data_IF_763205787367
#
_entry.id   IF_763205787367
#
_cell.length_a   1.000
_cell.length_b   1.000
_cell.length_c   1.000
_cell.angle_alpha   90.00
_cell.angle_beta   90.00
_cell.angle_gamma   90.00
#
_symmetry.space_group_name_H-M   'P 1'
#
loop_
_entity.id
_entity.type
_entity.pdbx_description
1 polymer ?
#
# COMPACT_ATOMS: atom_id res chain seq x y z
N UNK A 1 -25.73 -44.45 35.05
CA UNK A 1 -25.53 -45.07 33.88
C UNK A 1 -25.65 -43.81 33.23
N UNK A 2 -27.01 -42.79 33.12
CA UNK A 2 -27.36 -41.67 32.29
C UNK A 2 -26.72 -40.38 32.12
N UNK A 3 -26.26 -40.01 33.79
CA UNK A 3 -25.59 -39.13 33.99
C UNK A 3 -23.83 -38.62 33.45
N UNK A 4 -23.17 -39.76 33.56
CA UNK A 4 -21.71 -39.42 32.84
C UNK A 4 -22.06 -40.07 31.26
N UNK A 5 -22.62 -39.95 30.41
CA UNK A 5 -22.91 -39.86 29.03
C UNK A 5 -22.90 -37.84 29.09
N UNK A 6 -23.51 -37.37 29.41
CA UNK A 6 -23.80 -36.01 29.47
C UNK A 6 -22.60 -35.03 29.51
N UNK A 7 -21.67 -35.14 30.92
CA UNK A 7 -20.28 -34.93 31.06
C UNK A 7 -19.37 -35.10 30.10
N UNK A 8 -19.36 -36.21 29.50
CA UNK A 8 -18.24 -36.42 28.48
C UNK A 8 -18.90 -35.64 27.29
N UNK A 9 -19.92 -35.49 26.94
CA UNK A 9 -20.55 -34.62 25.88
C UNK A 9 -20.19 -32.96 25.51
N UNK A 10 -20.06 -32.56 27.00
CA UNK A 10 -20.07 -31.09 27.67
C UNK A 10 -18.72 -30.82 27.15
N UNK A 11 -17.70 -31.99 27.72
CA UNK A 11 -16.20 -31.64 27.39
C UNK A 11 -15.39 -31.87 26.31
N UNK A 12 -16.16 -32.45 25.15
CA UNK A 12 -15.83 -32.65 24.25
C UNK A 12 -16.23 -31.35 23.10
N UNK A 13 -17.47 -30.69 23.66
CA UNK A 13 -17.64 -29.86 22.23
C UNK A 13 -16.81 -28.46 23.03
N UNK A 14 -16.00 -28.62 24.26
CA UNK A 14 -15.03 -26.78 24.81
C UNK A 14 -13.47 -26.88 24.05
N UNK A 15 -13.52 -28.43 23.26
CA UNK A 15 -11.81 -28.49 22.70
C UNK A 15 -12.14 -28.12 20.93
N UNK A 16 -12.47 -27.41 20.78
CA UNK A 16 -13.15 -27.27 18.85
C UNK A 16 -13.13 -25.11 19.05
N UNK A 17 -12.72 -24.75 19.83
CA UNK A 17 -11.88 -23.52 19.56
C UNK A 17 -10.27 -22.90 19.88
N UNK A 18 -9.99 -24.11 19.52
CA UNK A 18 -7.96 -23.85 19.02
C UNK A 18 -7.80 -23.06 18.06
N UNK A 19 -7.74 -21.71 18.22
CA UNK A 19 -7.70 -20.62 17.49
C UNK A 19 -6.82 -21.00 16.16
N UNK A 20 -6.98 -20.47 14.80
CA UNK A 20 -6.41 -20.75 13.47
C UNK A 20 -5.07 -19.55 13.91
N UNK A 21 -3.97 -20.58 14.37
CA UNK A 21 -2.74 -19.66 14.15
C UNK A 21 -1.88 -19.49 12.64
N UNK A 22 -2.95 -18.31 11.87
CA UNK A 22 -2.41 -17.93 11.13
C UNK A 22 -0.43 -18.08 10.75
N UNK A 23 -0.10 -19.19 11.01
CA UNK A 23 1.16 -19.30 10.10
C UNK A 23 1.47 -18.52 9.01
N UNK A 24 1.90 -16.99 8.93
CA UNK A 24 2.39 -16.28 7.95
C UNK A 24 3.38 -17.50 7.24
N UNK A 25 3.35 -17.74 6.08
CA UNK A 25 4.14 -18.26 5.19
C UNK A 25 5.94 -17.81 4.67
N UNK A 26 6.22 -16.85 5.60
CA UNK A 26 7.46 -16.45 5.51
C UNK A 26 7.85 -15.69 7.22
N UNK A 27 9.35 -15.54 7.95
CA UNK A 27 9.17 -14.88 8.82
C UNK A 27 8.41 -13.41 9.78
N UNK A 28 7.59 -13.31 8.39
CA UNK A 28 6.21 -12.21 9.31
C UNK A 28 5.83 -11.99 10.37
N UNK A 29 6.00 -10.97 11.14
CA UNK A 29 5.74 -10.37 12.81
C UNK A 29 4.15 -10.54 12.68
N UNK A 30 3.49 -10.28 11.30
CA UNK A 30 2.41 -9.68 11.42
C UNK A 30 1.67 -9.37 9.84
N UNK A 31 -0.18 -9.98 9.87
CA UNK A 31 -0.65 -9.78 8.17
C UNK A 31 0.13 -8.46 7.40
N UNK A 32 -0.13 -8.62 6.52
CA UNK A 32 -0.18 -7.33 5.35
C UNK A 32 -1.21 -6.34 5.38
N UNK A 33 -1.98 -7.01 5.98
CA UNK A 33 -3.65 -6.27 5.88
C UNK A 33 -3.14 -5.34 6.74
N UNK A 34 -3.24 -3.34 5.93
CA UNK A 34 -3.07 -2.14 6.61
C UNK A 34 -2.56 -1.22 5.34
N UNK A 35 -2.89 -0.16 5.94
CA UNK A 35 -1.89 0.90 5.38
C UNK A 35 -0.35 1.17 5.58
N UNK A 36 0.29 1.23 4.97
CA UNK A 36 2.27 1.38 5.35
C UNK A 36 2.40 2.37 4.82
N UNK A 37 3.00 3.39 5.33
CA UNK A 37 3.91 4.46 4.77
C UNK A 37 5.15 4.71 5.34
N UNK A 38 5.93 5.26 4.16
CA UNK A 38 7.56 5.15 4.29
C UNK A 38 7.76 6.55 5.53
N UNK A 39 8.50 7.04 5.97
CA UNK A 39 9.00 8.51 6.90
C UNK A 39 7.80 8.89 7.88
N UNK A 40 7.40 10.16 8.20
CA UNK A 40 7.09 10.38 8.47
C UNK A 40 5.31 10.21 7.82
N UNK A 41 5.01 9.49 7.25
CA UNK A 41 3.50 9.08 7.00
C UNK A 41 2.58 10.48 6.11
N UNK A 42 3.57 10.95 5.67
CA UNK A 42 3.05 12.55 4.85
C UNK A 42 2.26 11.71 3.50
N UNK A 43 2.50 10.73 2.37
CA UNK A 43 2.13 10.24 1.42
C UNK A 43 0.91 9.13 1.82
N UNK A 44 -0.18 9.06 1.66
CA UNK A 44 -1.24 8.09 2.40
C UNK A 44 -1.92 7.91 1.17
N UNK A 45 -2.51 6.16 0.89
CA UNK A 45 -3.34 5.53 0.26
C UNK A 45 -4.98 6.39 0.84
N UNK A 46 -5.79 5.91 -0.08
CA UNK A 46 -7.48 6.70 0.10
C UNK A 46 -7.40 7.98 0.56
N UNK A 47 -8.86 7.86 1.30
CA UNK A 47 -9.23 9.08 1.50
C UNK A 47 -9.59 9.08 2.91
N UNK A 48 -9.03 10.65 3.40
CA UNK A 48 -9.09 11.18 4.61
C UNK A 48 -10.62 11.36 5.29
N UNK A 49 -10.91 11.27 6.53
CA UNK A 49 -12.15 11.65 7.36
C UNK A 49 -12.60 13.62 7.12
N UNK A 50 -12.58 13.79 5.96
CA UNK A 50 -12.30 15.25 5.80
C UNK A 50 -12.93 15.21 4.05
N UNK A 51 -12.21 14.27 3.28
CA UNK A 51 -12.80 14.04 2.03
C UNK A 51 -11.17 14.12 1.22
N UNK A 52 -9.83 14.12 1.94
CA UNK A 52 -8.51 14.46 1.35
C UNK A 52 -8.27 13.42 0.89
N UNK A 53 -7.50 13.12 -0.33
CA UNK A 53 -7.15 12.17 -0.48
C UNK A 53 -5.16 12.66 -1.67
N UNK A 54 -4.46 11.29 -1.54
CA UNK A 54 -3.38 11.77 -2.32
C UNK A 54 -3.53 12.06 -3.95
N UNK A 55 -4.81 11.02 -4.63
CA UNK A 55 -5.14 11.46 -5.54
C UNK A 55 -6.97 11.50 -5.52
N UNK A 56 -7.36 12.47 -6.15
CA UNK A 56 -8.49 12.54 -6.16
C UNK A 56 -9.06 11.84 -7.71
N UNK A 57 -9.84 10.41 -7.98
CA UNK A 57 -10.37 9.92 -8.89
C UNK A 57 -11.49 10.86 -9.99
N UNK A 58 -12.51 11.42 -9.22
CA UNK A 58 -13.18 12.11 -9.51
C UNK A 58 -12.63 13.75 -10.51
N UNK A 59 -11.98 13.86 -9.46
CA UNK A 59 -11.54 15.38 -10.11
C UNK A 59 -10.45 15.64 -10.89
N UNK A 60 -9.40 14.10 -11.02
CA UNK A 60 -8.48 13.87 -11.72
C UNK A 60 -7.40 14.37 -11.38
N UNK A 61 -7.72 14.96 -9.96
CA UNK A 61 -6.14 15.73 -9.13
C UNK A 61 -5.35 15.22 -8.12
N UNK A 62 -4.23 15.26 -8.50
CA UNK A 62 -3.50 15.04 -7.11
C UNK A 62 -3.25 16.04 -5.97
N UNK A 63 -3.20 16.20 -5.06
CA UNK A 63 -3.00 16.83 -3.54
C UNK A 63 -1.20 16.49 -3.49
N UNK A 64 -0.42 17.55 -3.52
CA UNK A 64 0.96 17.36 -3.19
C UNK A 64 1.21 17.15 -1.68
N UNK A 65 1.86 15.81 -1.67
CA UNK A 65 2.00 15.91 0.09
C UNK A 65 3.54 16.60 0.62
N UNK A 66 3.78 17.20 1.54
CA UNK A 66 4.83 18.15 2.23
C UNK A 66 5.99 17.43 2.47
N UNK A 67 6.59 15.69 2.07
CA UNK A 67 7.55 15.37 1.65
C UNK A 67 7.07 13.99 0.73
N UNK A 68 8.19 13.57 -0.17
CA UNK A 68 8.33 12.44 -0.28
C UNK A 68 7.95 11.75 0.12
N UNK A 69 7.94 9.72 -0.56
CA UNK A 69 7.41 9.06 0.34
C UNK A 69 6.43 7.81 -1.10
N UNK A 70 6.55 6.08 0.54
CA UNK A 70 5.59 5.70 -0.46
C UNK A 70 4.67 5.02 0.21
N UNK A 71 2.94 5.26 -0.23
CA UNK A 71 1.99 4.38 0.58
C UNK A 71 1.49 3.26 0.17
N UNK A 72 1.22 2.15 0.52
CA UNK A 72 1.06 0.87 0.26
C UNK A 72 -0.67 0.41 1.05
N UNK A 73 -1.83 0.34 0.69
CA UNK A 73 -2.58 -0.63 1.43
C UNK A 73 -2.85 -2.14 0.80
N UNK A 74 -2.91 -2.99 1.50
CA UNK A 74 -3.81 -4.11 1.32
C UNK A 74 -4.63 -4.61 2.35
N UNK A 75 -5.67 -4.98 1.65
CA UNK A 75 -6.55 -5.95 2.17
C UNK A 75 -6.71 -7.35 2.06
N UNK A 76 -7.04 -8.21 3.28
CA UNK A 76 -6.83 -9.51 2.94
C UNK A 76 -7.80 -10.09 2.03
N UNK A 77 -8.25 -9.73 1.10
CA UNK A 77 -9.21 -10.07 -0.02
C UNK A 77 -8.55 -9.91 -1.18
N UNK A 78 -7.38 -9.65 -1.17
CA UNK A 78 -6.56 -9.43 -2.29
C UNK A 78 -6.36 -8.10 -2.96
N UNK A 79 -6.64 -6.92 -2.40
CA UNK A 79 -7.00 -5.40 -3.05
C UNK A 79 -5.47 -4.58 -2.43
N UNK A 80 -5.73 -3.84 -3.75
CA UNK A 80 -4.16 -3.20 -2.78
C UNK A 80 -4.35 -1.87 -3.83
N UNK A 81 -3.76 -0.77 -2.89
CA UNK A 81 -3.95 0.65 -3.61
C UNK A 81 -2.06 1.02 -3.18
N UNK A 82 -1.71 1.61 -4.14
CA UNK A 82 -0.37 2.63 -3.82
C UNK A 82 -0.32 3.75 -4.58
N UNK A 83 0.51 4.90 -3.38
CA UNK A 83 0.69 6.07 -3.85
C UNK A 83 2.24 6.67 -3.53
N UNK A 84 2.50 7.22 -4.50
CA UNK A 84 4.03 7.70 -3.92
C UNK A 84 4.30 9.22 -4.80
N UNK A 85 5.17 9.35 -3.76
CA UNK A 85 6.00 10.72 -4.39
C UNK A 85 6.98 10.88 -4.19
N UNK A 86 7.78 10.97 -5.58
CA UNK A 86 9.48 11.08 -5.64
C UNK A 86 9.94 12.29 -5.96
N UNK A 87 11.22 12.45 -5.88
CA UNK A 87 11.87 13.91 -6.28
C UNK A 87 13.45 13.50 -6.78
N UNK A 88 13.70 14.12 -8.32
CA UNK A 88 14.89 13.58 -8.80
C UNK A 88 15.46 14.97 -8.71
N UNK A 89 16.42 15.63 -8.51
CA UNK A 89 17.32 16.84 -8.96
C UNK A 89 18.18 16.73 -9.64
N UNK A 90 19.38 17.09 -10.56
CA UNK A 90 20.01 17.46 -11.48
C UNK A 90 20.90 18.12 -10.42
N UNK A 91 21.86 17.22 -10.36
CA UNK A 91 23.27 18.57 -9.38
C UNK A 91 23.74 19.03 -10.36
N UNK A 92 24.18 19.37 -11.38
CA UNK A 92 24.90 20.07 -12.28
C UNK A 92 23.67 21.46 -12.50
N UNK A 93 21.98 21.67 -12.47
CA UNK A 93 21.45 22.47 -12.16
C UNK A 93 20.14 22.61 -11.25
N UNK A 94 20.81 22.87 -9.86
CA UNK A 94 19.79 22.48 -8.65
C UNK A 94 18.45 23.18 -8.15
N UNK A 95 18.17 24.18 -9.01
CA UNK A 95 17.14 24.64 -9.47
C UNK A 95 15.99 24.15 -10.25
N UNK A 96 16.62 23.15 -11.16
CA UNK A 96 15.97 22.14 -12.09
C UNK A 96 15.03 21.11 -11.31
N UNK A 97 14.29 21.00 -10.36
CA UNK A 97 13.89 19.82 -10.08
C UNK A 97 13.29 18.62 -10.78
N UNK A 98 12.00 17.91 -10.58
CA UNK A 98 11.48 16.72 -11.12
C UNK A 98 10.57 15.99 -9.62
N UNK A 99 9.54 16.22 -9.85
CA UNK A 99 8.45 15.10 -8.49
C UNK A 99 7.93 14.21 -9.86
N UNK A 100 7.74 13.14 -9.19
CA UNK A 100 6.47 12.46 -9.99
C UNK A 100 5.61 11.60 -9.08
N UNK A 101 4.42 11.99 -8.72
CA UNK A 101 3.46 11.52 -8.00
C UNK A 101 2.88 10.51 -8.90
N UNK A 102 2.53 9.31 -8.09
CA UNK A 102 1.68 7.81 -8.83
C UNK A 102 0.51 7.51 -7.85
N UNK A 103 -0.20 7.29 -8.56
CA UNK A 103 -1.45 6.49 -7.63
C UNK A 103 -2.24 5.29 -8.65
N UNK A 104 -2.38 4.12 -8.14
CA UNK A 104 -2.87 3.21 -8.72
C UNK A 104 -3.43 2.49 -8.01
N UNK A 105 -4.75 1.35 -7.86
CA UNK A 105 -5.11 0.41 -7.42
C UNK A 105 -5.67 -0.90 -8.52
N UNK A 106 -6.00 -1.45 -7.58
CA UNK A 106 -6.25 -3.21 -7.90
C UNK A 106 -6.00 -3.99 -7.09
N UNK A 107 -5.73 -5.48 -7.47
CA UNK A 107 -5.78 -6.62 -7.11
C UNK A 107 -4.34 -6.47 -6.80
N UNK A 108 -4.14 -7.64 -6.10
CA UNK A 108 -2.63 -8.46 -5.58
C UNK A 108 -2.90 -9.47 -5.69
N UNK A 109 -1.59 -10.17 -5.52
CA UNK A 109 -1.42 -12.05 -5.28
C UNK A 109 -0.09 -12.43 -4.87
N UNK A 110 0.19 -13.65 -3.86
CA UNK A 110 1.14 -13.95 -3.36
C UNK A 110 1.98 -15.08 -3.69
N UNK A 111 2.50 -15.60 -4.48
CA UNK A 111 2.72 -17.03 -4.72
C UNK A 111 4.34 -17.11 -4.34
N UNK A 112 4.56 -17.93 -3.99
CA UNK A 112 5.96 -18.14 -2.89
C UNK A 112 6.70 -17.29 -2.55
N UNK A 113 5.58 -16.46 -1.60
CA UNK A 113 6.77 -15.02 -1.23
C UNK A 113 6.80 -14.11 -2.27
N UNK A 114 6.82 -14.27 -3.80
CA UNK A 114 6.90 -13.16 -3.98
C UNK A 114 5.46 -12.56 -4.38
N UNK A 115 5.30 -11.21 -4.00
CA UNK A 115 4.04 -10.54 -4.92
C UNK A 115 3.92 -9.78 -6.24
N UNK A 116 2.23 -9.99 -6.66
CA UNK A 116 2.39 -9.19 -7.97
C UNK A 116 1.06 -8.58 -7.83
N UNK A 117 0.92 -7.36 -8.41
CA UNK A 117 -0.05 -5.76 -8.31
C UNK A 117 -0.28 -5.83 -9.25
N UNK A 118 -1.56 -5.88 -9.86
CA UNK A 118 -2.33 -5.50 -11.19
C UNK A 118 -3.11 -4.80 -11.06
N UNK A 119 -3.17 -3.25 -11.44
CA UNK A 119 -3.84 -2.12 -11.33
C UNK A 119 -4.93 -2.41 -12.41
N UNK A 120 -6.38 -1.69 -11.80
CA UNK A 120 -7.53 -1.57 -12.39
C UNK A 120 -7.51 -0.81 -13.85
N UNK A 121 -6.95 -1.00 -15.02
CA UNK A 121 -6.87 -0.32 -16.02
C UNK A 121 -8.07 0.95 -16.28
N UNK A 122 -7.57 1.90 -16.36
CA UNK A 122 -8.10 3.32 -16.29
C UNK A 122 -8.45 4.14 -15.48
N UNK A 123 -8.12 3.24 -14.63
CA UNK A 123 -8.11 4.10 -12.97
C UNK A 123 -6.74 5.05 -12.81
N UNK A 124 -5.26 4.41 -12.89
CA UNK A 124 -4.34 4.98 -12.44
C UNK A 124 -4.10 6.24 -13.39
N UNK A 125 -3.17 6.99 -12.28
CA UNK A 125 -2.54 8.28 -12.92
C UNK A 125 -1.13 8.49 -12.07
N UNK A 126 -0.44 9.83 -13.29
CA UNK A 126 0.62 9.91 -13.05
C UNK A 126 0.80 11.13 -13.33
N UNK A 127 2.01 12.39 -12.61
CA UNK A 127 2.13 13.34 -12.66
C UNK A 127 3.13 13.91 -12.14
N UNK A 128 3.86 14.50 -13.75
CA UNK A 128 4.88 14.74 -13.68
C UNK A 128 5.30 16.24 -13.29
N UNK A 129 5.85 16.72 -12.30
CA UNK A 129 5.88 18.08 -11.98
C UNK A 129 7.65 18.64 -11.76
N UNK A 130 8.36 20.08 -12.43
CA UNK A 130 9.00 20.30 -12.33
C UNK A 130 9.22 22.06 -12.61
N UNK A 131 10.49 22.42 -12.62
CA UNK A 131 10.42 23.79 -12.74
C UNK A 131 11.12 24.32 -14.20
N UNK A 132 11.79 23.01 -14.59
CA UNK A 132 12.70 22.98 -15.83
C UNK A 132 12.05 21.81 -16.82
N UNK A 133 10.64 21.36 -16.35
CA UNK A 133 10.02 20.23 -17.31
C UNK A 133 8.90 21.67 -18.49
N UNK A 134 8.60 20.85 -19.46
CA UNK A 134 7.73 21.53 -20.56
C UNK A 134 6.40 20.58 -21.30
N UNK A 135 5.05 21.06 -20.96
CA UNK A 135 4.75 22.18 -19.84
C UNK A 135 5.17 21.61 -18.11
N UNK A 136 5.83 22.65 -16.69
CA UNK A 136 5.65 22.75 -15.86
C UNK A 136 5.11 21.37 -14.94
N UNK A 137 3.97 20.78 -15.34
CA UNK A 137 3.22 20.03 -14.73
C UNK A 137 2.22 19.52 -15.95
N UNK A 138 2.54 17.81 -15.93
CA UNK A 138 1.96 17.26 -16.93
C UNK A 138 1.14 16.12 -15.88
N UNK A 139 0.18 15.66 -16.66
CA UNK A 139 -0.95 14.62 -15.57
C UNK A 139 -1.27 13.62 -16.92
N UNK A 140 -0.82 12.13 -16.61
CA UNK A 140 -1.40 11.46 -17.85
C UNK A 140 -1.55 10.16 -16.91
N UNK A 141 -2.35 9.20 -17.81
CA UNK A 141 -2.68 7.62 -17.40
C UNK A 141 -1.48 7.16 -16.62
N UNK A 142 -1.65 6.21 -15.84
CA UNK A 142 -1.07 5.13 -15.28
C UNK A 142 -1.45 4.02 -15.13
N UNK A 143 -0.79 3.01 -15.92
CA UNK A 143 -1.20 1.47 -15.58
C UNK A 143 0.22 0.21 -16.06
N UNK A 144 0.45 0.24 -14.13
CA UNK A 144 2.07 -0.78 -14.85
C UNK A 144 1.79 -1.76 -13.73
N UNK A 145 1.91 -2.90 -14.32
CA UNK A 145 1.91 -4.02 -13.34
C UNK A 145 3.49 -4.11 -11.96
N UNK A 146 3.19 -4.32 -11.22
CA UNK A 146 4.21 -4.66 -10.39
C UNK A 146 4.55 -5.94 -9.87
N UNK A 147 5.72 -5.73 -9.90
CA UNK A 147 6.48 -7.47 -9.05
C UNK A 147 7.30 -7.33 -8.10
N UNK A 148 6.86 -8.00 -7.03
CA UNK A 148 8.16 -7.72 -6.06
C UNK A 148 8.58 -8.73 -5.43
N UNK A 149 10.30 -9.02 -5.49
CA UNK A 149 11.13 -10.29 -5.49
C UNK A 149 10.01 -10.81 -3.97
N UNK A 150 10.34 -10.06 -2.62
CA UNK A 150 9.97 -10.34 -1.79
C UNK A 150 9.73 -8.97 -0.87
N UNK A 151 8.61 -9.42 0.31
CA UNK A 151 8.30 -8.18 1.45
C UNK A 151 9.07 -9.17 2.57
N UNK A 152 8.70 -8.45 4.36
CA UNK A 152 8.98 -8.98 4.89
C UNK A 152 8.06 -8.34 6.02
N UNK A 153 7.42 -8.12 7.02
CA UNK A 153 7.07 -7.46 8.30
C UNK A 153 8.21 -7.49 9.21
N UNK A 154 8.24 -6.85 10.12
CA UNK A 154 8.93 -6.97 11.32
C UNK A 154 8.31 -5.47 12.52
N UNK A 155 9.49 -6.47 13.86
CA UNK A 155 8.63 -4.99 15.03
C UNK A 155 10.25 -4.04 14.76
N UNK A 156 10.02 -3.14 14.27
CA UNK A 156 10.84 -1.47 14.43
C UNK A 156 11.14 -1.44 16.07
N UNK A 157 12.11 -0.90 16.25
CA UNK A 157 12.37 -0.16 17.85
C UNK A 157 12.83 0.79 18.24
N UNK A 158 13.74 1.46 16.88
CA UNK A 158 14.18 2.36 16.43
C UNK A 158 13.37 3.54 15.70
N UNK A 159 12.39 3.97 16.50
CA UNK A 159 11.15 4.81 15.62
C UNK A 159 11.38 6.12 15.74
N UNK A 160 11.98 6.21 15.20
CA UNK A 160 12.24 7.97 15.23
C UNK A 160 11.06 8.90 14.40
N UNK A 161 10.18 8.47 14.03
CA UNK A 161 9.02 9.19 13.01
C UNK A 161 8.20 9.22 14.06
N UNK A 162 7.77 8.69 15.34
CA UNK A 162 6.65 8.31 16.42
C UNK A 162 7.32 8.66 17.71
N UNK A 163 6.79 9.70 18.05
CA UNK A 163 7.23 10.29 19.77
C UNK A 163 6.60 9.69 20.39
N UNK A 164 6.82 8.94 21.49
CA UNK A 164 6.51 8.25 22.77
C UNK A 164 5.71 7.12 22.33
N UNK A 165 6.07 6.51 20.90
CA UNK A 165 5.75 5.07 20.90
C UNK A 165 7.21 4.53 21.04
N UNK A 166 7.39 3.04 21.92
CA UNK A 166 8.28 2.05 21.65
C UNK A 166 8.75 1.24 20.52
N UNK A 167 7.73 1.53 20.16
CA UNK A 167 7.98 0.00 18.79
C UNK A 167 7.13 0.10 17.33
N UNK A 168 7.23 -0.11 16.85
CA UNK A 168 5.66 0.01 15.42
C UNK A 168 6.05 -1.32 14.42
N UNK A 169 5.10 -1.37 14.14
CA UNK A 169 5.09 -2.80 12.85
C UNK A 169 5.62 -1.80 11.55
N UNK A 170 6.99 -2.61 11.11
CA UNK A 170 7.75 -2.42 9.61
C UNK A 170 7.39 -3.62 8.80
N UNK A 171 7.27 -2.34 7.33
CA UNK A 171 6.84 -3.61 6.02
C UNK A 171 8.33 -2.97 5.38
N UNK A 172 9.03 -4.00 4.87
CA UNK A 172 9.90 -3.90 3.55
C UNK A 172 9.65 -4.65 2.98
N UNK A 173 9.83 -4.24 1.73
CA UNK A 173 9.13 -4.82 0.29
C UNK A 173 10.36 -4.51 -0.73
N UNK A 174 10.79 -5.17 -1.96
CA UNK A 174 11.83 -5.21 -2.74
C UNK A 174 11.24 -5.64 -4.05
N UNK A 175 12.18 -4.22 -4.61
CA UNK A 175 11.56 -4.48 -6.38
C UNK A 175 11.98 -5.80 -6.86
N UNK A 176 11.48 -6.27 -7.81
CA UNK A 176 11.95 -7.47 -8.93
C UNK A 176 13.27 -7.05 -9.06
N UNK A 177 14.16 -6.13 -9.06
CA UNK A 177 15.45 -6.11 -9.50
C UNK A 177 16.46 -6.23 -7.98
N UNK A 178 15.77 -6.50 -7.02
CA UNK A 178 16.02 -6.62 -5.61
C UNK A 178 16.54 -5.48 -4.95
N UNK A 179 15.77 -3.88 -5.28
CA UNK A 179 16.54 -2.76 -4.39
C UNK A 179 15.28 -2.78 -3.77
N UNK A 180 15.63 -2.27 -2.50
CA UNK A 180 14.38 -2.00 -1.47
C UNK A 180 13.67 -0.78 -1.51
N UNK A 181 12.49 -1.09 -1.48
CA UNK A 181 11.52 0.09 -1.45
C UNK A 181 12.03 1.23 0.05
N UNK A 182 11.83 2.38 0.19
CA UNK A 182 11.89 3.03 1.88
C UNK A 182 10.85 2.06 2.52
N UNK A 183 11.40 1.62 3.95
CA UNK A 183 11.26 0.89 4.67
C UNK A 183 9.75 1.83 5.08
N UNK A 184 8.76 1.23 5.37
CA UNK A 184 7.51 1.57 5.72
C UNK A 184 7.04 1.36 6.96
N UNK A 185 6.25 2.12 7.64
CA UNK A 185 5.07 1.75 9.01
C UNK A 185 4.18 1.77 9.05
N UNK A 186 3.24 0.63 9.92
CA UNK A 186 2.00 0.61 9.77
C UNK A 186 1.37 2.02 10.04
N UNK A 187 0.03 2.45 9.66
CA UNK A 187 -0.41 3.63 9.70
C UNK A 187 -1.73 3.63 10.00
N UNK A 188 -2.39 2.59 9.41
CA UNK A 188 -3.79 2.55 9.72
C UNK A 188 -3.87 0.64 9.66
N UNK A 189 -5.03 0.34 10.17
CA UNK A 189 -5.51 -1.17 10.26
C UNK A 189 -6.81 -0.87 10.80
N UNK A 190 -8.08 -1.39 9.85
CA UNK A 190 -8.23 -1.69 8.87
C UNK A 190 -7.18 -0.44 7.72
N UNK A 191 -6.86 -1.45 6.34
CA UNK A 191 -6.66 -0.30 5.59
C UNK A 191 -7.43 1.16 4.99
N UNK A 192 -6.93 2.39 4.29
CA UNK A 192 -7.32 3.07 3.72
C UNK A 192 -7.22 3.45 2.68
N UNK A 193 -8.21 3.25 1.56
CA UNK A 193 -7.83 3.10 0.15
C UNK A 193 -9.35 3.28 -0.55
N UNK A 194 -9.13 3.73 -1.81
CA UNK A 194 -10.59 4.01 -2.81
C UNK A 194 -11.09 2.29 -2.67
N UNK A 195 -12.07 2.59 -3.06
CA UNK A 195 -13.24 1.39 -3.64
C UNK A 195 -12.40 0.35 -4.18
N UNK A 196 -12.52 -0.97 -4.00
CA UNK A 196 -11.93 -1.79 -4.12
C UNK A 196 -12.75 -2.71 -5.84
N UNK A 197 -12.56 -1.97 -6.73
CA UNK A 197 -13.10 -2.01 -8.28
C UNK A 197 -13.26 -1.25 -8.59
N UNK A 198 -13.14 -1.37 -10.15
CA UNK A 198 -12.58 -0.53 -10.76
C UNK A 198 -13.87 1.18 -10.83
N UNK A 199 -13.16 1.89 -10.85
CA UNK A 199 -13.80 3.60 -11.02
C UNK A 199 -13.96 4.41 -11.97
N UNK A 200 -13.38 3.46 -13.45
CA UNK A 200 -13.60 4.19 -14.30
C UNK A 200 -13.98 2.61 -15.63
N UNK A 201 -15.13 2.68 -16.25
CA UNK A 201 -14.96 1.95 -17.53
C UNK A 201 -13.96 2.22 -18.62
N UNK A 202 -13.23 1.13 -19.32
CA UNK A 202 -12.07 1.22 -20.13
C UNK A 202 -13.23 1.11 -21.53
N UNK A 203 -13.18 2.36 -22.17
CA UNK A 203 -13.93 2.12 -23.35
C UNK A 203 -12.56 1.71 -24.73
N UNK A 204 -13.45 0.61 -25.44
CA UNK A 204 -12.65 -0.15 -26.29
C UNK A 204 -13.04 0.62 -27.62
N UNK A 205 -11.92 0.96 -28.22
CA UNK A 205 -12.27 2.14 -29.46
C UNK A 205 -12.35 2.99 -29.73
N UNK A 206 -11.92 4.00 -28.76
CA UNK A 206 -11.29 5.77 -28.59
C UNK A 206 -10.49 5.82 -29.09
N UNK A 207 -10.52 6.87 -30.16
CA UNK A 207 -8.88 7.26 -30.87
C UNK A 207 -8.09 8.02 -29.93
N UNK A 208 -6.65 7.89 -29.52
CA UNK A 208 -5.57 8.17 -28.88
C UNK A 208 -5.26 9.59 -29.48
#
# INVERSE_FOLDING_TARGET
>A
MRTHAVLYALVLALLFTLSYAQTYPNNNVTSLEGTWSSGSGAVLTGQDQNGNAFFNPMRRQFTVPPTAGYSYSFTDDGFFEMSSLTYATDPGHPSCFNATLIWQHGTYNITEGRMTMIPFDGDGAVQSMGQCENPPSRLDYYSEMQSMRNWTTFIETDVVFFPGIDSVYGLQMYLENGVPLPKMYLQYRPPRMMPTRSIFKKVIGAPS
#
